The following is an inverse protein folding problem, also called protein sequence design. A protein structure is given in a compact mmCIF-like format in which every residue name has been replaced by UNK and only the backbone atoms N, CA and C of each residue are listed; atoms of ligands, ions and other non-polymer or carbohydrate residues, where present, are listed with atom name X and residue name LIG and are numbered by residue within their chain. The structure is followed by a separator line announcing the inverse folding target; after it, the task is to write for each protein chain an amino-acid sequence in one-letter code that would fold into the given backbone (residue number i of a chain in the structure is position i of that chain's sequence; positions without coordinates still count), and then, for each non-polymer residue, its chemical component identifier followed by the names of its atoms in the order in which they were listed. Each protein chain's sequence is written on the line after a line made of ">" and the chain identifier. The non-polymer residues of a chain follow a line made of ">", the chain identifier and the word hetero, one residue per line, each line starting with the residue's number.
data_IF_873961252867
#
_entry.id   IF_873961252867
#
_cell.length_a   1.000
_cell.length_b   1.000
_cell.length_c   1.000
_cell.angle_alpha   90.00
_cell.angle_beta   90.00
_cell.angle_gamma   90.00
#
_symmetry.space_group_name_H-M   'P 1'
#
loop_
_entity.id
_entity.type
_entity.pdbx_description
1 polymer ?
#
# COMPACT_ATOMS: atom_id res chain seq x y z
N UNK A 1 -0.51 -19.87 16.12
CA UNK A 1 -0.71 -20.94 15.71
C UNK A 1 -1.68 -21.60 16.85
N UNK A 2 -2.43 -20.87 18.24
CA UNK A 2 -3.52 -20.94 18.42
C UNK A 2 -4.74 -20.43 17.84
N UNK A 3 -4.79 -19.48 17.31
CA UNK A 3 -5.61 -18.42 16.38
C UNK A 3 -6.12 -19.59 15.22
N UNK A 4 -4.82 -20.40 14.45
CA UNK A 4 -5.17 -21.16 13.54
C UNK A 4 -5.88 -22.38 13.73
N UNK A 5 -6.26 -23.00 14.79
CA UNK A 5 -6.17 -23.77 15.39
C UNK A 5 -7.75 -23.61 15.94
N UNK A 6 -8.41 -22.42 16.25
CA UNK A 6 -9.55 -22.02 17.39
C UNK A 6 -10.46 -20.81 16.27
N UNK A 7 -10.32 -20.38 15.16
CA UNK A 7 -10.79 -19.84 14.39
C UNK A 7 -11.53 -20.50 13.27
N UNK A 8 -12.96 -19.95 13.01
CA UNK A 8 -13.82 -20.40 11.50
C UNK A 8 -13.59 -20.00 10.21
N UNK A 9 -13.44 -20.55 9.04
CA UNK A 9 -13.34 -19.97 8.07
C UNK A 9 -13.94 -19.03 8.04
N UNK A 10 -15.48 -18.77 8.20
CA UNK A 10 -15.71 -17.59 8.15
C UNK A 10 -16.78 -16.99 9.40
N UNK A 11 -17.18 -16.11 9.24
CA UNK A 11 -18.42 -15.38 10.32
C UNK A 11 -19.83 -14.78 9.34
N UNK A 12 -20.57 -15.28 8.93
CA UNK A 12 -21.39 -15.43 7.69
C UNK A 12 -22.27 -13.88 8.12
N UNK A 13 -22.32 -13.22 8.96
CA UNK A 13 -22.85 -11.83 9.30
C UNK A 13 -21.90 -11.06 9.90
N UNK A 14 -20.80 -11.38 9.62
CA UNK A 14 -19.69 -10.32 11.16
C UNK A 14 -18.70 -10.27 10.48
N UNK A 15 -18.51 -9.72 8.76
CA UNK A 15 -17.02 -9.47 8.13
C UNK A 15 -15.82 -8.87 8.95
N UNK A 16 -15.85 -8.09 9.80
CA UNK A 16 -15.08 -7.23 10.79
C UNK A 16 -14.09 -8.34 11.69
N UNK A 17 -14.79 -9.40 11.60
CA UNK A 17 -13.57 -10.75 12.56
C UNK A 17 -12.98 -11.43 12.04
N UNK A 18 -11.52 -11.25 12.38
CA UNK A 18 -10.52 -11.99 11.72
C UNK A 18 -10.78 -13.73 11.72
N UNK A 19 -10.48 -14.18 10.42
CA UNK A 19 -11.11 -15.50 9.84
C UNK A 19 -9.46 -16.66 10.54
N UNK A 20 -9.83 -17.96 10.35
CA UNK A 20 -8.37 -18.67 10.07
C UNK A 20 -7.48 -18.23 9.08
N UNK A 21 -8.33 -17.89 8.03
CA UNK A 21 -7.07 -17.62 6.69
C UNK A 21 -6.54 -16.24 7.36
N UNK A 22 -6.89 -15.57 7.56
CA UNK A 22 -6.09 -14.05 8.28
C UNK A 22 -5.44 -14.37 9.03
N UNK A 23 -5.46 -15.73 9.83
CA UNK A 23 -4.60 -16.25 11.21
C UNK A 23 -3.53 -16.96 10.28
N UNK A 24 -3.58 -17.40 9.62
CA UNK A 24 -2.58 -18.31 8.72
C UNK A 24 -1.56 -17.36 7.93
N UNK A 25 -2.44 -16.13 7.25
CA UNK A 25 -1.74 -14.96 6.63
C UNK A 25 -0.96 -14.19 7.67
N UNK A 26 -1.22 -13.82 9.02
CA UNK A 26 -0.51 -13.22 9.82
C UNK A 26 0.81 -14.33 10.34
N UNK A 27 0.52 -15.46 10.21
CA UNK A 27 1.50 -16.70 10.78
C UNK A 27 2.97 -16.71 9.77
N UNK A 28 2.52 -16.46 8.28
CA UNK A 28 3.23 -16.79 7.41
C UNK A 28 3.98 -15.65 7.77
N UNK A 29 3.50 -14.50 7.33
CA UNK A 29 4.35 -13.46 7.86
C UNK A 29 5.16 -13.33 8.95
N UNK A 30 4.88 -13.38 10.17
CA UNK A 30 5.28 -13.53 11.34
C UNK A 30 6.73 -14.27 11.02
N UNK A 31 6.54 -15.43 10.34
CA UNK A 31 8.18 -16.65 10.30
C UNK A 31 8.84 -15.75 9.33
N UNK A 32 8.54 -14.94 8.20
CA UNK A 32 9.32 -14.46 7.30
C UNK A 32 9.82 -13.09 8.08
N UNK A 33 9.13 -12.32 8.69
CA UNK A 33 9.41 -11.35 9.43
C UNK A 33 10.68 -11.55 10.40
N UNK A 34 10.84 -12.56 11.01
CA UNK A 34 10.80 -12.60 12.58
C UNK A 34 12.62 -12.51 12.38
N UNK A 35 13.44 -11.66 12.82
CA UNK A 35 14.71 -11.25 13.05
C UNK A 35 15.89 -12.85 13.32
N UNK A 36 16.84 -12.68 12.14
CA UNK A 36 17.86 -14.05 12.10
C UNK A 36 18.33 -14.19 13.45
N UNK A 37 18.21 -13.47 14.70
CA UNK A 37 19.08 -13.71 15.64
C UNK A 37 18.23 -14.28 16.58
N UNK A 38 16.82 -14.54 16.24
CA UNK A 38 16.08 -15.23 16.92
C UNK A 38 15.98 -16.36 16.37
N UNK A 39 16.51 -17.08 15.14
CA UNK A 39 16.12 -18.60 14.79
C UNK A 39 14.70 -19.07 14.42
N UNK A 40 13.66 -17.54 14.81
CA UNK A 40 12.38 -18.22 14.04
C UNK A 40 12.34 -18.16 12.78
N UNK A 41 12.44 -17.00 12.18
CA UNK A 41 12.46 -16.97 10.46
C UNK A 41 12.51 -18.29 9.56
N UNK A 42 11.55 -18.61 9.26
CA UNK A 42 11.16 -20.05 8.72
C UNK A 42 10.64 -19.97 7.26
N UNK A 43 11.47 -19.74 5.93
CA UNK A 43 10.47 -19.96 4.57
C UNK A 43 9.71 -21.51 4.86
N UNK A 44 9.85 -22.15 5.09
CA UNK A 44 9.35 -23.60 4.75
C UNK A 44 8.12 -23.35 5.65
N UNK A 45 8.01 -22.91 6.86
CA UNK A 45 6.63 -23.03 7.62
C UNK A 45 5.76 -21.57 6.88
N UNK A 46 6.67 -20.92 6.45
CA UNK A 46 5.75 -19.48 6.42
C UNK A 46 5.07 -20.23 4.54
N UNK A 47 6.22 -20.74 3.97
CA UNK A 47 4.94 -21.20 2.75
C UNK A 47 3.88 -22.67 2.87
N UNK A 48 4.19 -23.11 4.14
CA UNK A 48 3.14 -24.00 5.03
C UNK A 48 1.87 -23.38 4.58
N UNK A 49 2.04 -21.65 6.00
CA UNK A 49 0.77 -20.97 6.23
C UNK A 49 0.05 -20.88 4.73
N UNK A 50 1.06 -20.26 3.86
CA UNK A 50 0.42 -19.33 2.54
C UNK A 50 0.09 -20.34 1.76
N UNK A 51 -0.03 -22.03 1.44
CA UNK A 51 -0.14 -23.32 0.43
C UNK A 51 -1.45 -23.31 1.40
N UNK A 52 -1.62 -23.48 2.87
CA UNK A 52 -2.86 -23.86 3.38
C UNK A 52 -3.76 -22.36 3.08
N UNK A 53 -3.65 -21.67 3.00
CA UNK A 53 -5.02 -20.47 2.69
C UNK A 53 -4.72 -20.90 0.92
N UNK A 54 -4.01 -21.20 0.03
CA UNK A 54 -4.57 -21.48 -1.32
C UNK A 54 -4.92 -22.60 -1.25
N UNK A 55 -4.89 -23.42 -0.73
CA UNK A 55 -5.81 -24.86 -0.56
C UNK A 55 -7.20 -25.00 0.13
N UNK A 56 -7.51 -23.89 0.90
CA UNK A 56 -8.50 -23.13 1.32
C UNK A 56 -9.85 -23.50 -0.25
N UNK A 57 -8.95 -22.48 -1.06
CA UNK A 57 -10.04 -22.85 -2.53
C UNK A 57 -11.06 -20.90 -2.06
N UNK A 58 -11.22 -20.44 -1.10
CA UNK A 58 -11.90 -19.68 -0.55
C UNK A 58 -11.67 -18.10 -1.17
N UNK A 59 -10.22 -18.25 -1.46
CA UNK A 59 -9.76 -16.85 -1.98
C UNK A 59 -9.50 -16.52 -3.54
N UNK A 60 -9.29 -15.80 -4.18
CA UNK A 60 -8.81 -15.62 -5.61
C UNK A 60 -8.65 -14.03 -5.74
N UNK A 61 -8.15 -14.32 -6.93
CA UNK A 61 -7.77 -12.70 -7.49
C UNK A 61 -9.33 -11.76 -8.09
N UNK A 62 -9.58 -10.51 -7.81
CA UNK A 62 -10.11 -10.17 -8.76
C UNK A 62 -9.77 -10.05 -9.73
N UNK A 63 -10.97 -9.97 -11.20
CA UNK A 63 -10.19 -10.06 -12.25
C UNK A 63 -9.78 -8.59 -12.99
N UNK A 64 -10.70 -7.06 -12.07
CA UNK A 64 -10.39 -6.29 -12.56
C UNK A 64 -9.61 -5.64 -11.13
N UNK A 65 -8.32 -5.05 -11.31
CA UNK A 65 -7.51 -4.44 -10.02
C UNK A 65 -8.50 -3.28 -9.51
N UNK A 66 -9.24 -2.36 -10.53
CA UNK A 66 -10.12 -1.17 -9.67
C UNK A 66 -11.46 -1.88 -9.01
N UNK A 67 -11.55 -3.11 -9.09
CA UNK A 67 -12.47 -3.57 -7.95
C UNK A 67 -12.36 -3.75 -6.48
N UNK A 68 -10.92 -4.05 -6.66
CA UNK A 68 -10.80 -3.55 -4.85
C UNK A 68 -10.62 -2.54 -4.09
N UNK A 69 -11.24 -0.83 -5.09
CA UNK A 69 -11.03 -0.06 -4.53
C UNK A 69 -12.33 0.86 -4.55
N UNK A 70 -13.09 -0.03 -5.18
CA UNK A 70 -14.80 0.15 -5.00
C UNK A 70 -15.57 0.65 -3.98
N UNK A 71 -16.18 1.40 -3.34
CA UNK A 71 -16.56 1.48 -2.26
C UNK A 71 -18.34 0.53 -1.84
N UNK A 72 -18.59 -0.08 -2.96
CA UNK A 72 -19.60 -0.92 -3.04
C UNK A 72 -19.35 -2.26 -3.25
N UNK A 73 -17.99 -2.53 -3.11
CA UNK A 73 -17.56 -3.64 -3.01
C UNK A 73 -16.66 -4.22 -1.87
N UNK A 74 -17.45 -4.27 -0.52
CA UNK A 74 -16.28 -4.29 0.43
C UNK A 74 -16.29 -5.86 0.81
N UNK A 75 -15.23 -6.17 1.19
CA UNK A 75 -15.29 -7.34 1.60
C UNK A 75 -15.18 -8.79 0.51
N UNK A 76 -14.45 -8.45 -0.76
CA UNK A 76 -14.53 -9.42 -2.01
C UNK A 76 -13.33 -10.33 -1.68
N UNK A 77 -13.78 -11.47 -2.31
CA UNK A 77 -13.08 -12.96 -2.36
C UNK A 77 -11.48 -12.56 -2.11
N UNK A 78 -10.83 -11.66 -2.44
CA UNK A 78 -9.38 -11.44 -2.61
C UNK A 78 -9.51 -11.31 -1.12
N UNK A 79 -10.05 -10.19 -0.12
CA UNK A 79 -10.02 -9.62 0.90
C UNK A 79 -9.92 -11.14 1.71
N UNK A 80 -8.79 -11.43 3.10
CA UNK A 80 -9.15 -11.91 4.23
C UNK A 80 -8.77 -11.23 5.28
N UNK A 81 -9.16 -9.94 5.57
CA UNK A 81 -9.28 -8.96 6.43
C UNK A 81 -9.19 -7.85 6.14
N UNK A 82 -10.55 -7.20 6.46
CA UNK A 82 -10.25 -5.75 6.05
C UNK A 82 -11.12 -4.93 7.39
N UNK A 83 -10.78 -3.98 7.87
CA UNK A 83 -11.00 -2.80 8.67
C UNK A 83 -12.15 -2.28 7.88
N UNK A 84 -13.60 -2.53 8.78
CA UNK A 84 -15.18 -2.13 8.27
C UNK A 84 -14.89 -0.89 9.10
N UNK A 85 -15.63 0.18 8.26
CA UNK A 85 -15.78 1.61 8.12
C UNK A 85 -17.41 1.58 7.83
N UNK A 86 -18.09 2.92 8.47
CA UNK A 86 -19.24 3.54 7.73
C UNK A 86 -19.30 4.76 7.61
N UNK A 87 -20.31 5.56 7.34
CA UNK A 87 -20.20 6.76 6.81
C UNK A 87 -20.68 8.31 8.00
N UNK A 88 -20.79 7.31 9.24
CA UNK A 88 -21.12 7.96 10.55
C UNK A 88 -19.43 8.12 11.19
N UNK A 89 -18.91 9.48 11.41
CA UNK A 89 -18.53 9.40 12.84
C UNK A 89 -18.69 9.09 14.50
N UNK A 90 -18.20 7.92 14.57
CA UNK A 90 -16.67 8.41 14.25
C UNK A 90 -15.93 6.96 13.90
N UNK A 91 -17.20 6.57 13.21
CA UNK A 91 -16.94 5.03 12.68
C UNK A 91 -16.25 4.72 11.32
N UNK A 92 -16.17 6.18 10.83
CA UNK A 92 -15.46 6.76 9.15
C UNK A 92 -13.95 6.78 9.12
N UNK A 93 -13.89 6.65 7.56
CA UNK A 93 -12.58 6.28 7.23
C UNK A 93 -11.81 7.52 6.74
N UNK A 94 -10.99 8.36 7.42
CA UNK A 94 -10.24 9.43 7.40
C UNK A 94 -8.70 9.18 5.80
N UNK A 95 -8.51 8.16 5.77
CA UNK A 95 -7.62 7.77 4.36
C UNK A 95 -7.59 8.44 3.05
N UNK A 96 -9.03 9.34 2.62
CA UNK A 96 -9.26 9.51 1.73
C UNK A 96 -8.80 11.48 2.25
N UNK A 97 -9.34 11.64 3.28
CA UNK A 97 -8.55 13.12 3.40
C UNK A 97 -7.24 13.53 4.03
N UNK A 98 -6.92 12.75 4.66
CA UNK A 98 -5.10 12.23 4.85
C UNK A 98 -4.47 12.06 3.51
N UNK A 99 -4.48 11.30 2.32
CA UNK A 99 -4.20 11.21 1.19
C UNK A 99 -4.33 12.20 0.01
N UNK A 100 -5.10 13.19 0.14
CA UNK A 100 -5.86 14.25 -0.80
C UNK A 100 -5.34 15.21 -0.79
N UNK A 101 -4.80 16.01 -1.98
CA UNK A 101 -4.27 17.13 -2.16
C UNK A 101 -5.39 18.33 -1.72
N UNK A 102 -4.39 18.81 -1.02
CA UNK A 102 -4.74 20.75 -0.73
C UNK A 102 -4.97 21.70 -1.62
N UNK A 103 -4.78 21.11 -2.87
CA UNK A 103 -5.05 21.80 -4.19
C UNK A 103 -6.61 21.92 -5.03
N UNK A 104 -6.56 20.63 -4.43
CA UNK A 104 -7.99 19.82 -4.51
C UNK A 104 -9.17 20.48 -3.56
N UNK A 105 -10.16 21.15 -3.88
CA UNK A 105 -11.49 21.18 -3.01
C UNK A 105 -12.62 21.32 -3.67
N UNK A 106 -13.04 20.03 -2.98
CA UNK A 106 -14.38 19.50 -3.65
C UNK A 106 -15.83 20.66 -2.92
N UNK A 107 -14.93 21.65 -2.06
CA UNK A 107 -16.11 22.54 -1.19
C UNK A 107 -16.59 23.25 -2.32
N UNK A 108 -15.75 23.84 -3.56
CA UNK A 108 -16.09 24.85 -4.77
C UNK A 108 -16.72 23.86 -5.53
N UNK A 109 -17.01 22.94 -5.86
CA UNK A 109 -17.81 22.02 -6.98
C UNK A 109 -17.90 22.10 -8.21
N UNK A 110 -16.09 22.44 -8.45
CA UNK A 110 -15.72 22.55 -9.80
C UNK A 110 -14.26 21.88 -10.40
N UNK A 111 -14.41 20.68 -10.39
CA UNK A 111 -13.40 19.88 -11.38
C UNK A 111 -12.15 18.85 -10.30
N UNK A 112 -12.71 19.05 -9.21
CA UNK A 112 -11.56 18.00 -8.14
C UNK A 112 -12.77 17.30 -7.28
N UNK A 113 -12.90 16.31 -7.28
CA UNK A 113 -13.96 15.64 -6.48
C UNK A 113 -13.52 14.96 -5.20
N UNK A 114 -12.06 15.12 -5.04
CA UNK A 114 -11.60 14.68 -3.72
C UNK A 114 -10.36 15.77 -3.63
N UNK A 115 -10.58 16.53 -2.09
CA UNK A 115 -9.65 17.02 -1.77
C UNK A 115 -8.78 16.56 -0.30
N UNK A 116 -7.58 17.34 0.18
CA UNK A 116 -7.49 16.41 1.15
C UNK A 116 -6.15 17.76 2.29
N UNK A 117 -5.26 16.70 2.91
CA UNK A 117 -4.46 17.73 3.60
C UNK A 117 -2.88 17.46 3.28
N UNK A 118 -2.56 16.70 2.64
CA UNK A 118 -1.08 15.76 1.82
C UNK A 118 -0.39 15.55 2.83
N UNK A 119 -1.59 14.46 4.17
CA UNK A 119 -0.36 14.21 5.45
C UNK A 119 0.61 12.71 4.64
N UNK A 120 0.09 12.21 3.19
CA UNK A 120 0.53 10.91 2.63
C UNK A 120 0.41 11.48 1.24
N UNK A 121 1.58 11.10 1.22
CA UNK A 121 1.98 11.66 -0.39
C UNK A 121 3.23 10.42 -0.96
N UNK A 122 2.68 10.23 -2.67
CA UNK A 122 3.65 9.36 -2.97
C UNK A 122 5.66 9.81 -3.36
N UNK A 123 6.27 8.90 -3.00
CA UNK A 123 7.43 9.45 -3.58
C UNK A 123 7.91 9.81 -5.15
N UNK A 124 8.75 10.67 -6.02
CA UNK A 124 8.57 10.43 -7.19
C UNK A 124 9.08 9.00 -7.52
N UNK A 125 9.54 8.06 -7.07
CA UNK A 125 10.06 6.74 -7.39
C UNK A 125 8.29 6.25 -7.83
N UNK A 126 7.62 6.09 -6.51
CA UNK A 126 6.36 5.37 -6.53
C UNK A 126 5.29 6.18 -7.58
N UNK A 127 5.29 6.85 -8.47
CA UNK A 127 4.49 7.55 -9.17
C UNK A 127 5.00 7.63 -10.71
N UNK A 128 6.36 7.69 -11.19
CA UNK A 128 7.17 7.71 -12.18
C UNK A 128 7.17 5.91 -12.62
N UNK A 129 6.65 6.24 -14.36
CA UNK A 129 7.69 4.78 -14.74
C UNK A 129 8.77 5.15 -14.78
N UNK A 130 9.04 3.40 -15.46
CA UNK A 130 10.22 2.82 -14.89
C UNK A 130 11.17 3.80 -16.55
N UNK A 131 10.73 4.37 -17.40
CA UNK A 131 11.39 5.05 -18.18
C UNK A 131 11.97 6.64 -17.32
N UNK A 132 11.09 7.14 -16.57
CA UNK A 132 11.48 8.46 -15.82
C UNK A 132 12.52 7.58 -14.71
N UNK A 133 12.77 7.02 -14.58
CA UNK A 133 13.17 6.36 -13.03
C UNK A 133 12.21 5.91 -11.70
N UNK A 134 10.91 5.88 -12.38
CA UNK A 134 10.24 5.00 -10.94
C UNK A 134 9.63 4.09 -11.57
N UNK A 135 8.92 3.29 -10.87
CA UNK A 135 7.95 2.00 -10.73
C UNK A 135 7.22 1.36 -11.55
N UNK A 136 6.25 2.21 -12.40
CA UNK A 136 5.63 1.70 -13.10
C UNK A 136 6.11 1.10 -14.35
N UNK A 137 5.85 0.42 -15.26
CA UNK A 137 6.26 -0.68 -16.32
C UNK A 137 4.83 0.12 -16.94
N UNK A 138 5.18 0.81 -18.51
CA UNK A 138 4.25 0.77 -19.41
C UNK A 138 3.17 -0.06 -19.64
N UNK A 139 1.91 0.14 -19.87
CA UNK A 139 0.67 -0.43 -19.63
C UNK A 139 0.22 -1.75 -18.28
N UNK A 140 0.98 -1.30 -17.38
CA UNK A 140 0.40 -1.86 -15.78
C UNK A 140 -0.84 -1.25 -15.71
N UNK A 141 -1.79 -1.70 -15.77
CA UNK A 141 -3.48 -1.03 -15.20
C UNK A 141 -3.37 -0.31 -13.58
N UNK A 142 -2.52 -1.15 -13.06
CA UNK A 142 -3.13 -0.90 -11.56
C UNK A 142 -2.12 0.92 -11.04
N UNK A 143 -1.58 1.09 -12.34
CA UNK A 143 -1.09 2.52 -11.67
C UNK A 143 -2.26 3.90 -11.94
N UNK A 144 -3.14 3.70 -12.73
CA UNK A 144 -4.54 4.15 -13.02
C UNK A 144 -5.00 3.89 -11.22
N UNK A 145 -5.27 2.86 -10.94
CA UNK A 145 -6.17 3.02 -9.88
C UNK A 145 -5.22 3.23 -8.37
N UNK A 146 -4.02 3.40 -8.54
CA UNK A 146 -3.07 3.55 -7.26
C UNK A 146 -2.86 4.81 -7.24
N UNK A 147 -2.92 6.09 -8.45
CA UNK A 147 -2.14 7.20 -8.13
C UNK A 147 -4.08 8.48 -9.01
N UNK A 148 -3.91 9.14 -8.58
CA UNK A 148 -4.59 10.90 -8.86
C UNK A 148 -3.52 11.62 -9.42
N UNK A 149 -3.46 12.05 -11.05
CA UNK A 149 -2.72 12.40 -11.91
C UNK A 149 -3.69 13.58 -12.49
N UNK A 150 -4.41 13.32 -12.64
CA UNK A 150 -5.14 13.77 -13.78
C UNK A 150 -6.41 14.60 -13.10
N UNK A 151 -6.36 15.59 -12.34
CA UNK A 151 -6.75 16.49 -11.27
C UNK A 151 -6.85 17.99 -11.61
N UNK A 152 -8.31 18.55 -11.36
CA UNK A 152 -8.23 20.40 -11.53
C UNK A 152 -7.98 20.61 -10.22
N UNK A 153 -7.05 21.55 -10.44
CA UNK A 153 -6.97 22.39 -9.08
C UNK A 153 -7.33 23.51 -8.37
N UNK A 154 -7.66 24.29 -7.62
CA UNK A 154 -7.61 25.33 -7.27
C UNK A 154 -6.45 26.74 -7.38
N UNK A 155 -6.33 27.72 -7.91
CA UNK A 155 -5.17 28.07 -7.39
C UNK A 155 -4.84 29.51 -6.73
N UNK A 156 -6.01 29.04 -5.95
CA UNK A 156 -6.12 30.55 -4.96
C UNK A 156 -6.50 32.03 -4.52
N UNK A 157 -6.59 32.14 -6.28
CA UNK A 157 -7.17 33.34 -6.87
C UNK A 157 -8.50 33.66 -7.55
N UNK A 158 -9.07 34.59 -7.85
CA UNK A 158 -10.22 35.23 -8.20
C UNK A 158 -10.00 35.53 -9.74
N UNK A 159 -10.42 35.12 -10.62
CA UNK A 159 -10.80 35.43 -12.52
C UNK A 159 -11.07 37.45 -11.63
N UNK A 160 -11.24 38.16 -12.99
CA UNK A 160 -11.54 39.55 -12.66
C UNK A 160 -13.05 39.66 -12.66
N UNK A 161 -13.92 38.89 -13.11
CA UNK A 161 -15.12 38.33 -13.19
C UNK A 161 -16.01 38.10 -11.38
N UNK A 162 -14.35 37.36 -10.65
CA UNK A 162 -15.15 37.16 -9.15
C UNK A 162 -15.21 35.77 -9.16
N UNK A 163 -14.86 35.17 -10.61
CA UNK A 163 -15.23 33.66 -10.30
C UNK A 163 -13.54 33.12 -9.77
N UNK A 164 -13.54 31.39 -9.18
CA UNK A 164 -12.20 31.09 -8.72
C UNK A 164 -11.83 30.68 -10.01
N UNK A 165 -10.26 30.84 -10.02
CA UNK A 165 -9.34 29.95 -11.24
C UNK A 165 -9.21 28.45 -10.75
N UNK A 166 -9.13 27.93 -11.87
CA UNK A 166 -8.43 26.44 -11.97
C UNK A 166 -7.94 25.92 -12.31
N UNK A 167 -7.08 25.28 -12.72
CA UNK A 167 -6.12 25.11 -13.52
C UNK A 167 -6.09 23.36 -13.47
N UNK A 168 -5.75 22.35 -14.25
CA UNK A 168 -5.26 21.60 -14.58
C UNK A 168 -3.98 21.31 -14.62
N UNK A 169 -3.47 20.46 -13.75
CA UNK A 169 -1.91 20.21 -13.73
C UNK A 169 -1.52 19.97 -15.10
N UNK A 170 -0.36 19.86 -16.13
CA UNK A 170 0.33 18.98 -17.02
C UNK A 170 0.99 18.09 -16.68
N UNK A 171 0.54 16.94 -15.77
CA UNK A 171 1.44 16.25 -14.93
C UNK A 171 2.91 15.45 -15.90
N UNK A 172 2.34 15.59 -17.26
CA UNK A 172 3.61 15.28 -17.92
C UNK A 172 5.01 16.52 -17.97
N UNK A 173 4.53 17.23 -17.54
CA UNK A 173 5.91 18.25 -17.57
C UNK A 173 5.80 18.08 -15.93
N UNK A 174 5.66 17.63 -15.26
CA UNK A 174 6.07 17.82 -13.66
C UNK A 174 7.71 17.87 -13.61
N UNK A 175 8.18 19.18 -13.60
CA UNK A 175 9.22 19.65 -12.54
C UNK A 175 8.73 19.87 -11.50
N UNK A 176 8.82 18.93 -10.48
CA UNK A 176 8.73 19.07 -8.93
C UNK A 176 9.70 20.00 -8.85
N UNK A 177 9.11 21.68 -8.58
CA UNK A 177 9.73 23.00 -8.20
C UNK A 177 10.29 23.26 -6.71
N UNK A 178 9.77 21.34 -5.76
CA UNK A 178 10.23 21.68 -4.53
C UNK A 178 9.45 22.68 -3.61
N UNK A 179 8.36 23.55 -4.07
CA UNK A 179 8.09 24.82 -3.35
C UNK A 179 6.41 23.71 -3.08
N UNK A 180 5.40 22.91 -3.70
CA UNK A 180 4.58 22.41 -3.23
C UNK A 180 4.37 20.86 -3.86
N UNK A 181 3.83 19.95 -3.07
CA UNK A 181 4.01 18.87 -3.40
C UNK A 181 2.44 18.36 -3.67
N UNK A 182 1.22 19.82 -3.53
CA UNK A 182 0.03 19.87 -3.59
C UNK A 182 -0.37 19.29 -5.58
N UNK A 183 -0.03 19.82 -6.25
CA UNK A 183 0.37 19.90 -7.30
C UNK A 183 1.11 17.48 -8.40
N UNK A 184 1.38 17.28 -7.17
CA UNK A 184 2.11 16.35 -7.37
C UNK A 184 0.87 14.87 -7.63
N UNK A 185 1.68 13.92 -8.03
CA UNK A 185 -0.15 12.99 -7.98
C UNK A 185 -0.13 12.48 -6.86
N UNK A 186 -1.20 12.32 -6.76
CA UNK A 186 -1.89 11.65 -5.10
C UNK A 186 -2.09 10.04 -5.24
N UNK A 187 -2.40 9.95 -3.82
CA UNK A 187 -2.95 7.86 -3.84
C UNK A 187 -4.38 8.05 -4.11
N UNK A 188 -5.16 7.78 -4.98
CA UNK A 188 -6.29 7.04 -5.54
C UNK A 188 -7.44 5.99 -4.52
N UNK A 189 -5.88 5.18 -4.16
CA UNK A 189 -6.92 4.01 -3.54
C UNK A 189 -7.88 4.29 -2.45
N UNK A 190 -7.84 5.45 -1.98
CA UNK A 190 -8.97 5.96 -0.92
C UNK A 190 -9.95 6.67 -1.35
N UNK A 191 -10.02 7.46 -2.84
CA UNK A 191 -11.14 8.03 -2.77
C UNK A 191 -12.13 7.32 -2.77
N UNK A 192 -13.25 8.18 -2.52
CA UNK A 192 -15.00 7.73 -2.39
C UNK A 192 -15.57 8.75 -3.02
N UNK A 193 -16.11 8.54 -4.37
CA UNK A 193 -16.88 9.70 -4.68
C UNK A 193 -18.46 9.98 -4.63
N UNK A 194 -19.04 9.04 -2.97
CA UNK A 194 -19.95 9.41 -2.33
C UNK A 194 -19.60 10.53 -1.48
N UNK A 195 -18.83 11.07 -1.36
CA UNK A 195 -17.49 12.56 -0.58
C UNK A 195 -18.21 13.37 -1.15
N UNK A 196 -18.36 13.44 -2.84
CA UNK A 196 -17.95 14.37 -4.13
C UNK A 196 -18.87 14.65 -3.54
N UNK A 197 -19.38 16.12 -3.76
CA UNK A 197 -20.23 16.87 -3.43
C UNK A 197 -21.04 17.03 -4.99
N UNK A 198 -20.10 16.55 -6.17
CA UNK A 198 -20.94 16.71 -7.25
C UNK A 198 -21.27 15.04 -7.36
N UNK A 199 -21.53 14.52 -6.54
CA UNK A 199 -21.58 12.75 -6.79
C UNK A 199 -23.12 13.14 -6.84
N UNK A 200 -23.91 13.81 -6.19
CA UNK A 200 -25.45 13.92 -5.41
C UNK A 200 -25.78 12.68 -4.79
N UNK A 201 -24.74 11.66 -4.20
CA UNK A 201 -25.36 10.86 -3.62
C UNK A 201 -25.18 11.08 -2.25
N UNK A 202 -25.07 12.03 -1.38
CA UNK A 202 -25.70 12.77 -0.19
C UNK A 202 -24.65 12.79 0.66
N UNK A 203 -23.49 12.12 0.66
CA UNK A 203 -22.57 11.87 1.52
C UNK A 203 -21.09 13.42 1.23
N UNK A 204 -21.72 14.38 1.29
CA UNK A 204 -21.02 15.60 1.21
C UNK A 204 -20.05 15.93 2.35
N UNK A 205 -19.46 14.64 2.40
CA UNK A 205 -18.28 15.24 3.61
C UNK A 205 -17.00 14.00 3.41
N UNK A 206 -15.88 14.29 2.76
CA UNK A 206 -14.79 13.90 2.63
C UNK A 206 -14.65 13.19 3.98
N UNK A 207 -14.39 14.04 5.34
CA UNK A 207 -14.11 13.24 6.34
C UNK A 207 -15.16 11.74 6.96
N UNK A 208 -16.11 11.51 6.32
CA UNK A 208 -16.62 10.58 6.29
C UNK A 208 -16.94 9.37 5.66
N UNK A 209 -15.85 8.95 4.75
CA UNK A 209 -15.52 7.92 4.09
C UNK A 209 -16.27 6.69 4.62
N UNK A 210 -17.30 5.61 4.27
CA UNK A 210 -17.76 4.18 4.91
C UNK A 210 -16.85 3.23 3.79
N UNK A 211 -15.76 3.57 3.00
CA UNK A 211 -14.89 2.91 2.57
C UNK A 211 -13.62 1.99 3.34
N UNK A 212 -13.75 0.86 3.23
CA UNK A 212 -13.57 0.06 4.00
C UNK A 212 -11.71 -0.04 3.70
N UNK A 213 -10.59 -0.50 4.52
CA UNK A 213 -9.33 -0.54 4.55
C UNK A 213 -9.13 -2.56 4.78
N UNK A 214 -8.59 -2.67 3.82
CA UNK A 214 -8.02 -4.11 3.19
C UNK A 214 -6.63 -3.88 4.10
N UNK A 215 -6.58 -4.99 5.24
CA UNK A 215 -5.07 -5.33 5.88
C UNK A 215 -4.70 -6.22 4.86
N UNK A 216 -5.18 -7.24 4.61
CA UNK A 216 -4.54 -8.42 4.24
C UNK A 216 -5.69 -9.16 3.41
N UNK A 217 -4.57 -9.12 1.73
CA UNK A 217 -5.30 -9.83 0.21
C UNK A 217 -4.83 -10.50 -0.18
N UNK A 218 -5.44 -11.48 -1.04
CA UNK A 218 -4.97 -12.38 -1.33
C UNK A 218 -3.55 -12.56 -2.49
N UNK A 219 -3.60 -11.34 -3.21
CA UNK A 219 -2.43 -10.93 -3.96
C UNK A 219 -1.00 -10.86 -2.78
N UNK A 220 -0.97 -10.49 -1.78
CA UNK A 220 -0.08 -10.28 -0.70
C UNK A 220 0.19 -11.75 -0.15
N UNK A 221 -0.88 -12.84 -0.24
CA UNK A 221 -0.17 -14.09 -0.25
C UNK A 221 0.50 -14.88 -1.17
N UNK A 222 -0.18 -14.21 -2.08
CA UNK A 222 0.61 -15.05 -3.34
C UNK A 222 1.98 -14.95 -3.55
N UNK A 223 2.38 -13.23 -3.54
CA UNK A 223 3.53 -13.08 -3.83
C UNK A 223 4.20 -13.29 -2.54
N UNK A 224 4.07 -13.39 -0.98
CA UNK A 224 4.95 -13.95 -0.03
C UNK A 224 5.20 -15.49 -0.61
N UNK A 225 3.97 -16.35 -0.77
CA UNK A 225 4.63 -17.55 -1.29
C UNK A 225 5.29 -17.71 -2.17
N UNK A 226 5.39 -17.12 -3.88
CA UNK A 226 6.57 -16.89 -4.34
C UNK A 226 7.94 -16.38 -3.80
N UNK A 227 7.81 -14.87 -2.88
CA UNK A 227 9.37 -15.55 -2.20
C UNK A 227 9.61 -16.18 -1.06
N UNK A 228 8.67 -17.55 -0.92
CA UNK A 228 9.19 -18.36 0.02
C UNK A 228 9.53 -19.55 -1.39
N UNK A 229 8.95 -19.47 -2.14
CA UNK A 229 9.51 -20.48 -3.03
C UNK A 229 10.82 -20.31 -3.91
N UNK A 230 11.12 -18.98 -3.94
CA UNK A 230 12.14 -18.63 -4.27
C UNK A 230 13.43 -18.67 -3.46
N UNK A 231 13.34 -18.22 -1.71
CA UNK A 231 13.91 -19.22 -0.84
C UNK A 231 14.46 -20.35 -0.61
N UNK A 232 13.56 -21.34 -0.82
CA UNK A 232 13.52 -22.72 -1.17
C UNK A 232 14.12 -22.69 -2.16
N UNK A 233 14.90 -22.38 -2.68
CA UNK A 233 15.44 -23.45 -4.22
C UNK A 233 14.43 -23.22 -5.76
N UNK A 234 13.48 -23.11 -5.57
CA UNK A 234 11.95 -23.05 -6.51
C UNK A 234 11.48 -21.82 -6.87
N UNK A 235 12.35 -21.50 -8.07
CA UNK A 235 12.29 -19.61 -8.43
C UNK A 235 11.71 -19.80 -9.82
N UNK A 236 11.75 -20.74 -10.78
CA UNK A 236 11.08 -21.18 -11.60
C UNK A 236 9.25 -21.42 -11.51
N UNK A 237 9.12 -21.87 -10.06
CA UNK A 237 7.63 -21.87 -9.96
C UNK A 237 7.39 -20.66 -9.40
N UNK A 238 8.61 -19.59 -8.66
CA UNK A 238 7.89 -18.51 -8.21
C UNK A 238 7.63 -17.33 -9.23
N UNK A 239 8.25 -17.55 -10.02
CA UNK A 239 8.15 -16.73 -11.54
C UNK A 239 6.95 -17.11 -12.19
N UNK A 240 6.00 -18.53 -12.11
CA UNK A 240 4.88 -18.88 -12.85
C UNK A 240 3.78 -18.37 -11.82
N UNK A 241 4.30 -17.96 -10.89
CA UNK A 241 2.75 -17.80 -9.95
C UNK A 241 2.46 -16.02 -10.04
N UNK A 242 3.73 -15.43 -10.13
CA UNK A 242 3.81 -13.94 -10.52
C UNK A 242 3.34 -13.95 -11.79
N UNK A 243 3.94 -14.18 -12.31
CA UNK A 243 3.75 -13.97 -14.03
C UNK A 243 2.02 -14.41 -14.24
N UNK A 244 1.54 -15.68 -14.08
CA UNK A 244 0.12 -15.87 -14.44
C UNK A 244 -0.97 -15.28 -13.48
N UNK A 245 -0.61 -15.11 -12.00
CA UNK A 245 -1.46 -14.85 -11.70
C UNK A 245 -1.19 -13.15 -11.25
N UNK A 246 -0.66 -12.26 -10.79
CA UNK A 246 -0.67 -10.73 -10.42
C UNK A 246 -0.30 -10.19 -11.22
N UNK A 247 0.71 -10.51 -12.36
CA UNK A 247 1.15 -9.48 -13.60
C UNK A 247 0.25 -9.75 -14.18
N UNK A 248 -0.45 -11.19 -14.93
CA UNK A 248 -1.64 -11.06 -15.96
C UNK A 248 -3.04 -10.00 -15.30
N UNK A 249 -2.83 -10.54 -14.30
CA UNK A 249 -3.93 -9.40 -13.64
C UNK A 249 -3.54 -7.80 -14.43
N UNK A 250 -2.31 -7.57 -13.80
CA UNK A 250 -2.27 -6.10 -13.69
C UNK A 250 -2.35 -5.61 -15.11
N UNK A 251 -2.05 -6.65 -15.95
CA UNK A 251 -2.35 -6.17 -17.83
C UNK A 251 -3.83 -6.99 -18.48
N UNK A 252 -4.69 -6.94 -17.47
CA UNK A 252 -5.96 -6.98 -17.30
C UNK A 252 -5.98 -8.05 -18.03
N UNK A 253 -5.76 -9.03 -17.79
CA UNK A 253 -6.16 -10.36 -18.53
C UNK A 253 -4.73 -11.34 -19.36
N UNK A 254 -4.16 -10.46 -19.89
CA UNK A 254 -2.99 -10.55 -20.98
C UNK A 254 -1.98 -9.61 -20.83
N UNK A 255 -0.73 -10.46 -20.21
CA UNK A 255 0.40 -10.42 -20.00
C UNK A 255 1.39 -10.22 -21.38
N UNK A 256 1.99 -9.28 -21.81
CA UNK A 256 2.56 -9.15 -23.09
C UNK A 256 4.03 -10.37 -22.84
N UNK A 257 4.74 -10.53 -23.59
CA UNK A 257 5.78 -11.45 -23.77
C UNK A 257 6.87 -10.98 -23.46
N UNK A 258 6.63 -9.60 -23.59
CA UNK A 258 8.35 -9.24 -23.29
C UNK A 258 7.74 -8.41 -21.75
N UNK A 259 6.99 -8.21 -21.30
CA UNK A 259 6.18 -8.16 -19.53
C UNK A 259 6.96 -9.24 -18.73
N UNK A 260 6.84 -10.69 -19.34
CA UNK A 260 6.97 -11.90 -18.54
C UNK A 260 8.41 -11.94 -17.82
N UNK A 261 8.12 -12.27 -16.80
CA UNK A 261 9.67 -12.79 -16.39
C UNK A 261 9.87 -13.68 -16.45
N UNK A 262 11.91 -13.88 -16.94
CA UNK A 262 12.09 -15.31 -17.42
C UNK A 262 12.14 -16.28 -15.75
N UNK A 263 11.44 -17.78 -16.32
CA UNK A 263 11.55 -18.67 -15.49
C UNK A 263 13.41 -19.21 -14.87
N UNK A 264 13.62 -18.94 -15.87
CA UNK A 264 15.62 -19.04 -15.55
C UNK A 264 16.42 -17.81 -14.78
N UNK A 265 15.43 -16.65 -14.24
CA UNK A 265 16.36 -16.21 -13.52
C UNK A 265 17.01 -15.77 -12.55
N UNK A 266 18.01 -15.48 -11.86
CA UNK A 266 18.62 -15.75 -10.79
C UNK A 266 17.65 -15.71 -9.63
N UNK A 267 17.97 -17.08 -8.06
CA UNK A 267 17.10 -16.52 -6.91
C UNK A 267 17.60 -14.80 -6.27
N UNK A 268 18.33 -14.09 -6.57
CA UNK A 268 18.72 -13.00 -6.22
C UNK A 268 18.08 -11.76 -6.77
N UNK A 269 18.04 -12.16 -8.78
CA UNK A 269 17.10 -11.33 -9.11
C UNK A 269 15.71 -11.22 -8.33
N UNK A 270 15.16 -12.81 -8.67
CA UNK A 270 13.92 -12.85 -8.04
C UNK A 270 13.67 -11.81 -6.99
N UNK A 271 14.37 -11.81 -5.78
CA UNK A 271 14.35 -10.63 -4.76
C UNK A 271 13.87 -9.96 -4.77
N UNK A 272 15.25 -9.30 -5.98
CA UNK A 272 14.84 -7.72 -6.20
C UNK A 272 13.41 -7.20 -6.74
N UNK A 273 13.13 -8.05 -8.01
CA UNK A 273 11.91 -7.90 -8.87
C UNK A 273 10.56 -7.89 -7.85
N UNK A 274 10.56 -8.97 -6.82
CA UNK A 274 9.54 -9.14 -5.95
C UNK A 274 9.12 -8.07 -5.58
N UNK A 275 10.34 -7.77 -4.59
CA UNK A 275 10.34 -6.42 -3.87
C UNK A 275 9.35 -5.66 -4.76
N UNK A 276 10.21 -5.06 -5.87
CA UNK A 276 9.58 -4.17 -6.54
C UNK A 276 7.98 -4.76 -7.26
N UNK A 277 7.52 -5.33 -7.16
CA UNK A 277 6.66 -6.07 -7.44
C UNK A 277 5.24 -5.99 -6.67
N UNK A 278 5.66 -6.33 -5.41
CA UNK A 278 4.96 -6.35 -4.19
C UNK A 278 4.73 -4.63 -3.96
N UNK A 279 5.75 -3.70 -4.76
CA UNK A 279 5.50 -2.57 -4.21
C UNK A 279 4.68 -1.70 -5.70
N UNK A 280 4.19 -2.17 -6.45
CA UNK A 280 3.12 -1.97 -7.40
C UNK A 280 1.91 -2.12 -7.36
N UNK A 281 1.95 -3.27 -6.11
CA UNK A 281 0.63 -4.26 -6.23
C UNK A 281 -0.37 -3.98 -5.03
N UNK A 282 0.95 -3.35 -4.06
CA UNK A 282 0.45 -3.49 -2.53
C UNK A 282 0.86 -2.10 -2.07
N UNK A 283 1.01 -0.86 -3.04
CA UNK A 283 1.40 0.32 -2.59
C UNK A 283 0.50 1.42 -2.16
N UNK A 284 0.97 1.62 -0.76
CA UNK A 284 -0.42 2.67 0.18
C UNK A 284 -0.79 1.93 1.00
N UNK A 285 -0.62 0.65 0.90
CA UNK A 285 -1.35 -0.57 1.92
C UNK A 285 -0.94 -0.87 3.25
N UNK A 286 0.54 0.27 3.59
CA UNK A 286 0.68 -0.06 4.75
C UNK A 286 1.84 -1.05 5.23
N UNK A 287 2.33 -2.24 3.91
CA UNK A 287 3.59 -3.17 4.08
C UNK A 287 4.30 -2.80 4.05
N UNK A 288 5.36 -1.54 2.83
CA UNK A 288 6.10 -1.44 2.56
C UNK A 288 7.11 -1.05 3.37
N UNK A 289 7.16 -0.54 4.13
CA UNK A 289 8.18 -0.71 5.82
C UNK A 289 8.51 -2.07 5.87
N UNK A 290 7.83 -3.01 6.47
CA UNK A 290 7.68 -4.02 7.03
C UNK A 290 8.43 -4.94 6.12
N UNK A 291 8.17 -4.98 5.18
CA UNK A 291 8.97 -5.91 3.85
C UNK A 291 10.04 -5.19 3.70
N UNK A 292 10.74 -3.69 3.76
CA UNK A 292 12.43 -3.27 3.53
C UNK A 292 12.82 -3.61 5.03
N UNK A 293 12.24 -3.78 6.17
CA UNK A 293 12.94 -3.84 7.20
C UNK A 293 13.18 -5.89 7.18
N UNK A 294 12.52 -6.52 7.12
CA UNK A 294 12.37 -8.04 6.77
C UNK A 294 13.56 -8.27 5.86
N UNK A 295 13.71 -7.61 4.90
CA UNK A 295 14.67 -7.98 3.58
C UNK A 295 16.15 -7.16 3.69
N UNK A 296 16.04 -6.38 4.75
CA UNK A 296 17.26 -5.76 5.23
C UNK A 296 17.61 -4.52 4.35
N UNK A 297 16.74 -3.92 3.28
CA UNK A 297 16.55 -3.01 2.19
C UNK A 297 15.65 -1.64 2.95
N UNK A 298 15.96 -1.59 4.36
CA UNK A 298 14.91 -0.52 4.76
C UNK A 298 16.28 0.97 4.44
N UNK A 299 17.13 1.02 4.51
CA UNK A 299 18.06 2.61 4.58
C UNK A 299 18.25 2.41 3.17
N UNK A 300 19.30 1.63 2.83
CA UNK A 300 19.45 1.26 1.04
C UNK A 300 18.18 1.78 -0.03
N UNK A 301 17.19 1.41 0.33
CA UNK A 301 15.92 1.70 -0.87
C UNK A 301 15.21 3.02 -0.03
N UNK A 302 15.21 3.24 0.90
CA UNK A 302 14.87 4.91 1.00
C UNK A 302 15.88 5.73 0.96
N UNK A 303 17.35 6.08 1.05
CA UNK A 303 17.71 6.93 0.37
C UNK A 303 18.31 6.88 -1.04
N UNK A 304 17.86 6.00 -1.87
CA UNK A 304 17.86 5.70 -3.33
C UNK A 304 16.40 6.39 -3.52
N UNK A 305 15.21 5.83 -2.95
CA UNK A 305 13.89 6.44 -3.54
C UNK A 305 13.40 7.61 -2.90
N UNK A 306 13.80 7.82 -2.15
CA UNK A 306 12.69 8.73 -1.19
C UNK A 306 13.44 10.50 -1.38
N UNK A 307 12.78 11.14 -1.98
CA UNK A 307 14.19 12.45 -2.72
C UNK A 307 14.18 13.00 -1.45
N UNK A 308 12.96 13.26 -0.17
CA UNK A 308 13.46 14.42 1.08
C UNK A 308 14.82 13.42 2.18
N UNK A 309 14.60 11.91 2.02
CA UNK A 309 15.67 11.12 2.66
C UNK A 309 17.32 11.78 1.85
N UNK A 310 17.02 11.28 0.82
CA UNK A 310 17.70 11.52 -0.06
C UNK A 310 18.90 12.96 0.07
N UNK A 311 17.76 13.70 -0.21
CA UNK A 311 18.43 15.43 0.12
C UNK A 311 18.76 15.60 1.41
N UNK A 312 17.91 15.63 2.62
CA UNK A 312 18.22 15.38 4.09
C UNK A 312 19.70 14.84 4.46
N UNK A 313 20.09 13.83 3.83
CA UNK A 313 20.87 12.79 3.88
C UNK A 313 21.15 12.02 5.87
N UNK A 314 19.50 12.48 6.23
CA UNK A 314 19.28 12.16 7.77
C UNK A 314 18.88 10.85 8.05
N UNK A 315 18.55 9.60 6.86
CA UNK A 315 18.72 8.13 7.15
C UNK A 315 19.28 7.67 7.57
N UNK A 316 20.08 6.65 8.75
CA UNK A 316 20.70 6.24 8.97
C UNK A 316 19.74 4.41 9.68
N UNK A 317 20.63 3.69 10.30
CA UNK A 317 20.38 2.45 10.46
C UNK A 317 19.76 2.08 11.83
N UNK A 318 20.09 3.20 12.93
CA UNK A 318 19.08 2.88 14.01
C UNK A 318 17.23 3.42 13.74
N UNK A 319 16.97 4.04 12.67
CA UNK A 319 15.89 4.15 12.07
C UNK A 319 14.97 3.34 11.82
N UNK A 320 15.56 1.87 11.48
CA UNK A 320 15.18 0.59 11.40
C UNK A 320 13.84 0.90 12.81
N UNK A 321 14.54 1.07 13.95
CA UNK A 321 13.33 1.20 14.89
C UNK A 321 13.09 2.47 15.21
N UNK A 322 11.54 2.78 15.99
CA UNK A 322 11.12 3.67 16.11
C UNK A 322 11.72 4.33 17.74
N UNK A 323 11.57 5.80 17.92
CA UNK A 323 11.84 5.56 19.29
C UNK A 323 10.90 5.25 20.89
N UNK A 324 11.17 5.09 21.41
CA UNK A 324 10.36 4.74 22.83
C UNK A 324 10.04 5.87 23.21
N UNK A 325 8.72 5.57 23.38
CA UNK A 325 8.14 7.84 23.30
C UNK A 325 8.93 7.91 24.60
N UNK A 326 8.85 9.19 24.71
CA UNK A 326 9.55 9.98 26.04
C UNK A 326 8.26 9.72 27.11
N UNK A 327 7.37 9.66 27.45
CA UNK A 327 6.06 9.16 28.33
C UNK A 327 6.35 7.86 28.85
N UNK A 328 6.57 7.10 27.40
CA UNK A 328 6.85 5.86 28.31
C UNK A 328 7.91 5.70 29.32
N UNK A 329 9.53 6.33 28.63
CA UNK A 329 10.55 6.38 29.53
C UNK A 329 10.41 7.14 30.94
N UNK A 330 9.08 8.18 30.93
CA UNK A 330 8.96 9.09 32.41
C UNK A 330 7.97 8.16 32.78
N UNK A 331 6.77 7.55 32.66
CA UNK A 331 6.00 6.98 33.51
C UNK A 331 5.83 5.79 33.75
N UNK A 332 6.69 4.55 33.20
CA UNK A 332 6.50 3.52 33.68
C UNK A 332 8.18 3.24 34.34
N UNK A 333 7.72 3.34 35.58
CA UNK A 333 8.89 2.52 36.30
C UNK A 333 10.18 1.35 35.88
N UNK A 334 9.34 0.54 35.16
CA UNK A 334 10.58 -0.39 34.47
C UNK A 334 11.29 0.17 33.53
N UNK A 335 11.16 1.17 33.14
CA UNK A 335 12.24 1.63 31.87
C UNK A 335 12.90 2.96 32.66
N UNK A 336 14.22 3.30 32.22
CA UNK A 336 14.89 4.62 32.15
C UNK A 336 15.33 5.39 31.06
N UNK A 337 15.77 6.31 31.17
CA UNK A 337 16.42 6.78 29.82
C UNK A 337 17.82 5.92 29.23
N UNK A 338 18.37 5.36 30.21
CA UNK A 338 18.95 4.34 29.00
C UNK A 338 18.69 2.93 28.44
N UNK A 339 17.49 2.60 28.16
CA UNK A 339 16.39 1.71 27.52
C UNK A 339 15.91 2.32 26.30
N UNK A 340 16.15 3.75 26.24
CA UNK A 340 15.83 4.28 24.67
C UNK A 340 16.91 3.76 23.63
N UNK A 341 16.51 3.35 22.35
CA UNK A 341 16.47 2.60 21.07
C UNK A 341 18.08 3.45 20.64
N UNK A 342 18.78 2.29 20.49
CA UNK A 342 20.50 3.48 19.82
C UNK A 342 20.33 4.22 19.02
N UNK A 343 20.49 5.29 19.08
CA UNK A 343 20.55 6.70 17.98
C UNK A 343 19.66 7.43 18.51
N UNK A 344 19.34 7.22 19.06
CA UNK A 344 17.83 8.41 19.54
C UNK A 344 18.68 9.57 20.91
N UNK A 345 17.89 10.41 21.31
CA UNK A 345 18.69 11.34 21.99
C UNK A 345 17.84 10.49 23.38
N UNK A 346 19.07 10.39 24.68
CA UNK A 346 18.42 9.44 25.82
C UNK A 346 17.50 10.98 26.55
#
# INVERSE_FOLDING_TARGET
>A
ITATNNLPESYNSEPQRATVGAAWAMLGKAYMAAPEETGLRDFAKADECFKTIINMGRYELLNDYADLYRYDNPNTKESLFELQFNNVYPDCNYWEFDCGSRACDSWFGQGCSFSGYDFLVPTPFAYKTVEEGGIWEDGDLRKEEALRYDFTYYTNKYSEDGTFEYVTPDLSKTQWTGTTDELEPHIKKYEDYRTDILSGLGINNMWNSGKNFSMIRYADVLLLHAECLNELGQTSEAVQIVNNQIRTRAWGGNLPEDKKWNSGMSKDEFRDKVMDERLRELCFEGWRRIDLLRTNKFVELIKERNRWAKESGTIQDFHKRYPIPDTEIKTNDAFGPEDQNPGYSK
#
